data_IF_388993255773
#
_entry.id   IF_388993255773
#
_cell.length_a   1.000
_cell.length_b   1.000
_cell.length_c   1.000
_cell.angle_alpha   90.00
_cell.angle_beta   90.00
_cell.angle_gamma   90.00
#
_symmetry.space_group_name_H-M   'P 1'
#
loop_
_entity.id
_entity.type
_entity.pdbx_description
1 polymer ?
#
# COMPACT_ATOMS: atom_id res chain seq x y z
N UNK A 1 -10.31 -4.61 15.74
CA UNK A 1 -8.78 -4.10 15.39
C UNK A 1 -8.68 -3.38 16.26
N UNK A 2 -7.62 -3.53 17.61
CA UNK A 2 -7.28 -3.24 18.79
C UNK A 2 -6.64 -1.88 18.63
N UNK A 3 -7.33 -0.45 19.07
CA UNK A 3 -6.50 0.62 18.85
C UNK A 3 -5.60 0.81 20.13
N UNK A 4 -4.17 0.32 20.44
CA UNK A 4 -3.46 1.01 21.51
C UNK A 4 -3.95 2.18 21.32
N UNK A 5 -3.16 3.26 23.00
CA UNK A 5 -3.19 4.92 22.44
C UNK A 5 -2.10 5.37 21.84
N UNK A 6 -1.25 4.13 20.91
CA UNK A 6 -0.03 3.93 20.58
C UNK A 6 -0.39 3.92 18.55
N UNK A 7 -2.02 4.22 18.63
CA UNK A 7 -2.60 4.27 17.32
C UNK A 7 -3.51 5.37 17.41
N UNK A 8 -3.32 6.16 18.12
CA UNK A 8 -3.98 7.47 17.93
C UNK A 8 -2.63 8.22 17.93
N UNK A 9 -1.76 8.18 18.50
CA UNK A 9 -0.25 8.86 18.30
C UNK A 9 0.38 8.93 17.16
N UNK A 10 0.15 7.42 16.76
CA UNK A 10 0.89 7.19 15.07
C UNK A 10 -0.03 7.70 14.42
N UNK A 11 -1.59 7.88 14.49
CA UNK A 11 -2.26 8.73 13.51
C UNK A 11 -2.10 10.14 13.67
N UNK A 12 -1.17 10.99 14.75
CA UNK A 12 -0.91 11.79 15.04
C UNK A 12 0.13 12.35 14.57
N UNK A 13 1.13 11.13 14.56
CA UNK A 13 2.75 11.47 13.45
C UNK A 13 2.24 11.41 12.29
N UNK A 14 1.53 10.32 12.05
CA UNK A 14 1.45 10.29 10.16
C UNK A 14 0.82 11.61 9.74
N UNK A 15 -0.72 12.12 10.14
CA UNK A 15 -1.42 13.35 9.87
C UNK A 15 -0.32 14.24 9.74
N UNK A 16 0.79 14.37 10.95
CA UNK A 16 1.93 15.58 10.65
C UNK A 16 2.76 15.40 9.73
N UNK A 17 2.84 14.32 9.48
CA UNK A 17 4.03 13.82 8.14
C UNK A 17 3.34 13.64 6.95
N UNK A 18 2.43 13.67 6.76
CA UNK A 18 1.08 13.68 5.51
C UNK A 18 1.23 15.61 5.64
N UNK A 19 1.37 16.49 6.48
CA UNK A 19 0.77 18.22 6.30
C UNK A 19 2.13 18.21 5.62
N UNK A 20 3.31 18.11 6.19
CA UNK A 20 4.46 18.17 5.34
C UNK A 20 4.60 17.59 3.81
N UNK A 21 3.84 16.84 3.51
CA UNK A 21 3.69 16.71 1.76
C UNK A 21 2.26 17.56 1.51
N UNK A 22 1.16 18.10 1.95
CA UNK A 22 0.44 19.04 1.59
C UNK A 22 1.35 20.57 1.42
N UNK A 23 2.14 20.49 2.22
CA UNK A 23 3.07 22.29 1.98
C UNK A 23 3.73 21.60 0.78
N UNK A 24 4.21 21.11 0.68
CA UNK A 24 4.89 20.30 -0.80
C UNK A 24 3.87 20.90 -2.34
N UNK A 25 3.16 20.51 -2.19
CA UNK A 25 1.71 20.35 -3.21
C UNK A 25 2.03 21.78 -4.34
N UNK A 26 2.37 22.43 -4.02
CA UNK A 26 2.19 23.78 -4.62
C UNK A 26 3.66 23.80 -5.46
N UNK A 27 4.68 23.28 -5.05
CA UNK A 27 6.12 22.68 -5.42
C UNK A 27 6.48 21.64 -6.44
N UNK A 28 5.17 20.86 -6.52
CA UNK A 28 5.11 19.73 -7.49
C UNK A 28 4.70 20.45 -9.11
N UNK A 29 4.93 19.23 -9.62
CA UNK A 29 4.88 20.20 -11.23
C UNK A 29 3.20 19.53 -10.87
N UNK A 30 2.02 20.99 -11.56
CA UNK A 30 0.57 20.76 -11.90
C UNK A 30 -0.30 19.63 -12.57
N UNK A 31 0.70 19.14 -13.49
CA UNK A 31 0.21 17.95 -14.30
C UNK A 31 0.25 16.42 -13.11
N UNK A 32 1.09 16.13 -12.39
CA UNK A 32 1.32 15.54 -11.54
C UNK A 32 0.51 15.22 -10.49
N UNK A 33 0.05 16.75 -9.87
CA UNK A 33 -0.37 17.02 -8.93
C UNK A 33 -1.33 16.30 -8.21
N UNK A 34 -2.22 15.43 -9.66
CA UNK A 34 -3.25 14.77 -9.69
C UNK A 34 -3.24 13.34 -8.24
N UNK A 35 -2.33 12.63 -8.74
CA UNK A 35 -1.84 11.34 -7.90
C UNK A 35 -1.42 11.98 -6.25
N UNK A 36 -0.54 12.84 -5.77
CA UNK A 36 -0.28 13.23 -4.28
C UNK A 36 -1.35 13.32 -3.67
N UNK A 37 -2.03 14.55 -4.67
CA UNK A 37 -3.78 14.64 -3.74
C UNK A 37 -4.76 13.48 -3.62
N UNK A 38 -5.28 12.55 -4.35
CA UNK A 38 -5.66 11.40 -4.51
C UNK A 38 -4.75 10.68 -3.25
N UNK A 39 -3.58 10.45 -3.01
CA UNK A 39 -3.09 9.78 -2.13
C UNK A 39 -3.37 10.43 -0.90
N UNK A 40 -3.14 11.74 -0.12
CA UNK A 40 -3.28 12.45 0.73
C UNK A 40 -4.31 12.77 1.21
N UNK A 41 -5.74 12.74 -0.22
CA UNK A 41 -7.27 13.11 0.57
C UNK A 41 -7.82 11.37 0.81
N UNK A 42 -7.17 10.15 0.43
CA UNK A 42 -7.55 8.78 0.83
C UNK A 42 -6.49 8.58 2.19
N UNK A 43 -5.72 8.80 2.57
CA UNK A 43 -4.79 8.85 3.70
C UNK A 43 -5.57 9.37 4.92
N UNK A 44 -5.70 10.70 4.79
CA UNK A 44 -6.56 11.62 5.79
C UNK A 44 -7.94 10.84 5.96
N UNK A 45 -8.69 10.34 4.94
CA UNK A 45 -10.13 9.84 5.22
C UNK A 45 -10.07 8.74 5.77
N UNK A 46 -9.16 7.68 5.72
CA UNK A 46 -8.27 6.40 6.72
C UNK A 46 -8.52 7.01 7.67
N UNK A 47 -7.67 8.19 8.04
CA UNK A 47 -7.09 8.36 9.58
C UNK A 47 -8.31 9.04 10.64
N UNK A 48 -9.09 9.72 9.46
CA UNK A 48 -10.59 9.85 10.09
C UNK A 48 -11.49 8.65 10.58
N UNK A 49 -11.42 7.60 9.72
CA UNK A 49 -12.12 6.72 9.88
C UNK A 49 -11.59 6.04 11.42
N UNK A 50 -10.23 5.53 11.62
CA UNK A 50 -9.40 4.94 12.49
C UNK A 50 -9.97 6.18 13.66
N UNK A 51 -9.97 7.29 13.94
CA UNK A 51 -10.21 8.14 14.98
C UNK A 51 -11.86 7.68 15.27
N UNK A 52 -12.71 7.49 14.36
CA UNK A 52 -14.07 7.80 14.52
C UNK A 52 -13.96 5.88 15.10
N UNK A 53 -13.51 4.89 14.65
CA UNK A 53 -13.62 3.75 15.10
C UNK A 53 -13.42 3.58 16.77
N UNK A 54 -12.11 4.35 16.92
CA UNK A 54 -11.17 4.53 18.16
C UNK A 54 -12.56 5.27 19.36
N UNK A 55 -12.99 6.53 18.86
CA UNK A 55 -14.07 6.80 20.07
C UNK A 55 -15.09 6.22 20.36
N UNK A 56 -15.60 5.27 19.10
CA UNK A 56 -16.83 4.21 19.38
C UNK A 56 -16.34 3.05 20.33
N UNK A 57 -15.28 2.37 19.76
CA UNK A 57 -14.74 1.41 20.60
C UNK A 57 -14.42 1.75 21.84
N UNK A 58 -14.02 2.68 22.22
CA UNK A 58 -13.27 3.77 23.85
C UNK A 58 -14.82 3.78 24.65
N UNK A 59 -15.76 4.12 23.97
CA UNK A 59 -17.55 4.19 24.44
C UNK A 59 -17.87 2.80 24.59
N UNK A 60 -17.58 1.72 24.18
CA UNK A 60 -17.85 0.36 24.47
C UNK A 60 -17.33 -0.53 25.41
N UNK A 61 -16.42 -0.16 25.90
CA UNK A 61 -15.37 -0.43 26.78
C UNK A 61 -14.77 -1.99 26.36
N UNK A 62 -14.31 -2.02 25.17
CA UNK A 62 -13.98 -3.31 24.54
C UNK A 62 -12.00 -2.91 24.41
N UNK A 63 -12.00 -3.11 25.31
CA UNK A 63 -10.36 -2.77 25.69
C UNK A 63 -9.91 -4.29 25.80
N UNK A 64 -9.82 -5.13 25.82
CA UNK A 64 -9.16 -6.53 26.23
C UNK A 64 -8.21 -7.18 25.44
N UNK A 65 -7.36 -8.03 26.07
CA UNK A 65 -6.45 -8.28 25.76
C UNK A 65 -5.91 -8.82 24.35
N UNK A 66 -4.36 -8.97 23.89
CA UNK A 66 -4.22 -9.26 22.37
C UNK A 66 -3.60 -10.32 22.75
N UNK A 67 -3.71 -11.35 21.65
CA UNK A 67 -2.49 -12.62 21.62
C UNK A 67 -1.51 -12.39 21.25
N UNK A 68 -0.54 -12.73 22.03
CA UNK A 68 0.90 -12.85 20.90
C UNK A 68 1.67 -13.36 19.51
N UNK A 69 1.89 -12.60 18.78
CA UNK A 69 2.42 -12.36 17.62
C UNK A 69 2.99 -14.18 17.66
N UNK A 70 2.73 -15.10 16.87
CA UNK A 70 3.37 -16.63 16.46
C UNK A 70 4.78 -16.41 15.58
N UNK A 71 6.18 -17.04 16.09
CA UNK A 71 7.59 -16.42 15.49
C UNK A 71 7.37 -16.92 14.25
N UNK A 72 6.37 -17.89 13.84
CA UNK A 72 6.44 -18.48 12.56
C UNK A 72 5.72 -17.70 11.64
N UNK A 73 4.65 -16.54 12.35
CA UNK A 73 4.22 -16.02 11.94
C UNK A 73 4.82 -14.28 10.99
N UNK A 74 5.62 -14.22 12.57
CA UNK A 74 7.00 -13.03 12.00
C UNK A 74 7.54 -13.28 10.60
N UNK A 75 8.03 -14.72 11.26
CA UNK A 75 8.93 -14.77 10.04
C UNK A 75 8.47 -15.27 8.09
N UNK A 76 7.30 -15.34 8.48
CA UNK A 76 6.25 -15.99 6.95
C UNK A 76 6.41 -13.93 6.52
N UNK A 77 6.04 -13.06 7.71
CA UNK A 77 6.10 -11.31 7.28
C UNK A 77 7.39 -11.16 6.66
N UNK A 78 8.39 -11.63 7.44
CA UNK A 78 9.84 -10.88 7.35
C UNK A 78 9.92 -11.54 5.69
N UNK A 79 9.88 -12.60 5.49
CA UNK A 79 9.95 -13.03 4.16
C UNK A 79 9.35 -12.18 3.24
N UNK A 80 7.84 -11.85 3.39
CA UNK A 80 7.00 -11.83 2.37
C UNK A 80 7.64 -9.64 2.31
N UNK A 81 8.50 -9.30 3.39
CA UNK A 81 9.10 -7.79 3.45
C UNK A 81 10.04 -7.88 2.60
N UNK A 82 10.81 -9.12 2.52
CA UNK A 82 12.50 -9.32 1.73
C UNK A 82 12.00 -9.70 0.05
N UNK A 83 10.81 -10.15 0.08
CA UNK A 83 10.45 -10.35 -1.21
C UNK A 83 9.96 -8.80 -2.18
N UNK A 84 9.61 -7.86 -1.32
CA UNK A 84 9.31 -6.60 -1.73
C UNK A 84 10.23 -5.61 -2.05
N UNK A 85 11.74 -5.92 -1.10
CA UNK A 85 12.71 -5.44 -1.74
C UNK A 85 13.07 -5.43 -2.83
N UNK A 86 13.42 -7.25 -2.96
CA UNK A 86 13.43 -7.58 -4.37
C UNK A 86 12.88 -7.21 -5.31
N UNK A 87 11.58 -6.89 -5.46
CA UNK A 87 10.45 -6.07 -6.74
C UNK A 87 10.85 -4.98 -7.28
N UNK A 88 11.52 -4.22 -5.80
CA UNK A 88 11.82 -2.80 -6.05
C UNK A 88 13.05 -2.66 -6.62
N UNK A 89 14.03 -3.36 -6.19
CA UNK A 89 15.21 -3.56 -7.24
C UNK A 89 15.11 -3.79 -8.88
N UNK A 90 14.41 -5.12 -8.77
CA UNK A 90 13.60 -5.55 -10.50
C UNK A 90 12.55 -4.40 -11.28
N UNK A 91 11.80 -3.70 -10.42
CA UNK A 91 11.51 -2.98 -11.13
C UNK A 91 12.20 -1.55 -12.10
N UNK A 92 13.45 -0.97 -11.48
CA UNK A 92 14.09 -0.31 -12.17
C UNK A 92 14.87 -0.96 -13.38
N UNK A 93 14.98 -2.57 -13.30
CA UNK A 93 15.57 -3.29 -14.55
C UNK A 93 14.69 -3.93 -15.65
N UNK A 94 13.68 -4.04 -15.14
CA UNK A 94 12.51 -4.90 -15.89
C UNK A 94 11.07 -4.21 -16.38
N UNK A 95 10.82 -2.99 -15.27
CA UNK A 95 10.26 -2.31 -15.62
C UNK A 95 8.75 -2.61 -14.66
N UNK A 96 7.98 -1.51 -14.63
CA UNK A 96 6.15 -2.04 -14.04
C UNK A 96 5.66 -3.29 -14.53
N UNK A 97 5.49 -2.90 -16.10
CA UNK A 97 4.32 -4.10 -15.81
C UNK A 97 5.11 -5.63 -15.92
N UNK A 98 6.06 -6.03 -15.58
CA UNK A 98 6.88 -6.97 -16.20
C UNK A 98 6.95 -7.83 -14.47
N UNK A 99 7.50 -6.70 -13.92
CA UNK A 99 7.89 -7.05 -12.21
C UNK A 99 6.38 -6.96 -11.49
N UNK A 100 5.70 -6.23 -11.80
CA UNK A 100 4.17 -6.43 -10.99
C UNK A 100 3.16 -8.03 -11.42
N UNK A 101 4.02 -7.99 -12.74
CA UNK A 101 3.05 -9.08 -12.94
C UNK A 101 3.90 -10.56 -12.12
N UNK A 102 5.12 -10.52 -11.98
CA UNK A 102 5.94 -11.44 -11.72
C UNK A 102 5.48 -11.77 -9.91
N UNK A 103 5.45 -10.17 -9.39
CA UNK A 103 5.35 -10.13 -8.30
C UNK A 103 4.19 -10.45 -7.87
N UNK A 104 3.03 -10.20 -8.24
CA UNK A 104 1.81 -10.48 -8.05
C UNK A 104 1.46 -12.15 -8.15
N UNK A 105 1.82 -13.13 -9.14
CA UNK A 105 1.79 -14.10 -9.10
C UNK A 105 2.66 -15.13 -7.93
N UNK A 106 4.13 -14.43 -7.54
CA UNK A 106 5.12 -14.78 -6.80
C UNK A 106 4.08 -14.71 -5.42
N UNK A 107 3.31 -13.67 -4.94
CA UNK A 107 2.18 -13.27 -3.89
C UNK A 107 1.25 -14.07 -3.97
N UNK A 108 0.38 -14.11 -4.93
CA UNK A 108 -0.76 -15.10 -4.82
C UNK A 108 0.07 -16.63 -4.31
N UNK A 109 1.15 -17.34 -5.09
CA UNK A 109 1.43 -18.60 -4.65
C UNK A 109 2.02 -18.43 -3.55
N UNK A 110 2.69 -17.57 -2.88
CA UNK A 110 3.10 -17.51 -1.24
C UNK A 110 1.76 -17.62 -0.21
N UNK A 111 0.56 -16.72 -0.93
CA UNK A 111 -0.48 -16.77 -0.50
C UNK A 111 -0.97 -18.19 -0.30
N UNK A 112 -0.66 -19.42 -0.50
CA UNK A 112 -0.88 -20.67 -1.01
C UNK A 112 -2.63 -20.25 -1.82
N UNK A 113 -2.64 -19.38 -2.58
CA UNK A 113 -3.93 -19.46 -3.38
C UNK A 113 -4.50 -20.86 -4.18
N UNK A 114 -5.11 -21.43 -4.37
CA UNK A 114 -5.61 -22.87 -5.09
C UNK A 114 -6.10 -22.48 -6.29
N UNK A 115 -6.80 -20.94 -6.79
CA UNK A 115 -7.02 -21.41 -8.18
C UNK A 115 -5.80 -20.88 -8.98
N UNK A 116 -5.55 -22.07 -9.94
CA UNK A 116 -4.41 -21.45 -11.14
C UNK A 116 -4.93 -20.20 -11.85
N UNK A 117 -5.87 -19.94 -12.39
CA UNK A 117 -6.32 -19.15 -13.57
C UNK A 117 -6.12 -18.21 -12.41
N UNK A 118 -6.43 -17.84 -11.33
CA UNK A 118 -6.70 -16.33 -10.83
C UNK A 118 -4.99 -16.02 -10.39
N UNK A 119 -4.26 -16.76 -10.83
CA UNK A 119 -2.79 -16.99 -9.55
C UNK A 119 -2.25 -15.99 -11.16
N UNK A 120 -2.82 -16.22 -12.29
CA UNK A 120 -1.64 -15.30 -13.33
C UNK A 120 -3.21 -14.34 -13.73
N UNK A 121 -4.27 -14.52 -14.13
CA UNK A 121 -5.05 -13.65 -15.09
C UNK A 121 -5.61 -11.98 -13.54
N UNK A 122 -5.21 -12.53 -12.52
CA UNK A 122 -5.73 -11.31 -11.66
C UNK A 122 -4.67 -10.27 -11.65
N UNK A 123 -3.27 -10.89 -11.36
CA UNK A 123 -1.80 -9.99 -11.48
C UNK A 123 -1.83 -9.52 -13.04
N UNK A 124 -2.54 -10.03 -14.08
CA UNK A 124 -1.91 -9.59 -15.59
C UNK A 124 -3.21 -8.12 -15.54
N UNK A 125 -4.59 -8.11 -15.19
CA UNK A 125 -5.60 -7.34 -15.13
C UNK A 125 -5.42 -6.47 -14.17
N UNK A 126 -5.06 -6.92 -13.23
CA UNK A 126 -4.68 -5.25 -12.13
C UNK A 126 -3.77 -4.55 -12.47
N UNK A 127 -2.36 -5.13 -13.10
CA UNK A 127 -1.61 -4.18 -13.51
C UNK A 127 -1.36 -3.38 -14.74
N UNK A 128 -2.35 -3.87 -15.76
CA UNK A 128 -3.05 -3.33 -16.70
C UNK A 128 -3.94 -2.07 -16.33
N UNK A 129 -4.77 -2.37 -15.55
CA UNK A 129 -5.55 -1.56 -15.24
C UNK A 129 -4.76 0.01 -14.36
N UNK A 130 -4.25 -0.89 -13.13
CA UNK A 130 -3.24 0.81 -12.70
C UNK A 130 -2.37 1.15 -13.78
N UNK A 131 -1.96 0.37 -14.85
CA UNK A 131 -0.96 0.95 -15.91
C UNK A 131 -2.11 2.07 -16.16
N UNK A 132 -3.21 1.88 -16.76
CA UNK A 132 -3.89 3.01 -17.03
C UNK A 132 -4.67 4.01 -16.27
N UNK A 133 -4.80 3.49 -15.22
CA UNK A 133 -5.08 4.79 -13.89
C UNK A 133 -3.47 5.79 -13.62
N UNK A 134 -2.71 4.88 -13.27
CA UNK A 134 -1.40 5.75 -13.41
C UNK A 134 -0.72 6.66 -14.46
N UNK A 135 -1.26 6.09 -15.88
CA UNK A 135 -0.95 7.14 -16.66
C UNK A 135 -1.77 7.92 -17.37
N UNK A 136 -2.84 7.90 -17.96
CA UNK A 136 -3.78 8.17 -18.23
C UNK A 136 -5.32 9.39 -17.01
N UNK A 137 -4.98 8.89 -15.84
CA UNK A 137 -5.73 9.57 -14.81
C UNK A 137 -5.04 10.32 -13.81
N UNK A 138 -3.59 9.65 -13.52
CA UNK A 138 -3.24 10.17 -12.09
C UNK A 138 -1.82 10.64 -12.92
N UNK A 139 -1.18 10.94 -14.45
CA UNK A 139 -0.26 11.54 -15.17
C UNK A 139 0.77 11.27 -14.71
N UNK A 140 1.02 9.57 -14.03
CA UNK A 140 2.40 9.57 -13.20
C UNK A 140 3.42 8.57 -14.99
N UNK A 141 4.46 8.81 -14.77
CA UNK A 141 5.58 8.13 -15.68
C UNK A 141 5.44 7.25 -14.37
N UNK A 142 5.14 5.37 -15.37
CA UNK A 142 5.82 4.54 -15.15
C UNK A 142 7.08 4.26 -15.65
N UNK A 143 8.05 3.41 -15.28
CA UNK A 143 9.23 2.77 -15.69
C UNK A 143 8.89 2.03 -16.45
N UNK A 144 9.17 1.83 -17.98
CA UNK A 144 8.91 1.00 -18.93
C UNK A 144 9.81 0.06 -19.02
N UNK A 145 10.68 0.20 -18.32
CA UNK A 145 12.24 -1.03 -17.91
C UNK A 145 13.18 -0.85 -18.80
N UNK A 146 14.43 -1.46 -18.89
CA UNK A 146 15.21 -1.17 -19.86
C UNK A 146 14.86 -1.81 -21.54
N UNK A 147 13.78 -2.35 -21.55
CA UNK A 147 13.53 -3.20 -22.57
C UNK A 147 12.68 -2.67 -23.75
N UNK A 148 12.27 -1.61 -23.12
CA UNK A 148 11.41 -0.78 -24.01
C UNK A 148 11.86 0.95 -23.71
#
# INVERSE_FOLDING_TARGET
MKSKKWDLLICIVLAALLMIFVLDLPNTNPMARVYPMVVLGGSYLMIAITIVKWFIAKKRGEIEGGEGMDTKRIVYIAVYCLSILVYILLIQKLGFIVSTIAFGIYSLIYLKNKNKILIVVLPIVVTVVLYYIFTNFLFVTLPSGLLM
#
